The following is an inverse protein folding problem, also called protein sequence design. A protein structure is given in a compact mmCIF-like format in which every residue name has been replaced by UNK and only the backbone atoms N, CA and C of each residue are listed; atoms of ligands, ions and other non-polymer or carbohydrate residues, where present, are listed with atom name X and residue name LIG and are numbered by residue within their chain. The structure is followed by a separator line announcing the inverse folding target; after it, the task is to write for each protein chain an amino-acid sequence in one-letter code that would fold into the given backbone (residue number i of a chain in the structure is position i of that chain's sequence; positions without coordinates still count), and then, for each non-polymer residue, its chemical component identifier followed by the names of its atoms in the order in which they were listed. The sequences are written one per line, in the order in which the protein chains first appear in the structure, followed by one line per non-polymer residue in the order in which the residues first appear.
data_IF_714530599504
#
_entry.id   IF_714530599504
#
_cell.length_a   1.000
_cell.length_b   1.000
_cell.length_c   1.000
_cell.angle_alpha   90.00
_cell.angle_beta   90.00
_cell.angle_gamma   90.00
#
_symmetry.space_group_name_H-M   'P 1'
#
loop_
_entity.id
_entity.type
_entity.pdbx_description
1 polymer ?
#
# COMPACT_ATOMS: atom_id res chain seq x y z
N UNK A 1 18.68 -54.05 -10.75
CA UNK A 1 18.22 -54.69 -9.95
C UNK A 1 16.81 -53.80 -10.04
N UNK A 2 15.73 -54.17 -10.94
CA UNK A 2 14.55 -53.22 -11.11
C UNK A 2 13.31 -54.19 -9.88
N UNK A 3 12.71 -53.39 -9.16
CA UNK A 3 11.65 -53.78 -8.03
C UNK A 3 10.47 -53.27 -9.09
N UNK A 4 9.88 -53.78 -10.03
CA UNK A 4 8.03 -53.63 -10.73
C UNK A 4 7.40 -53.86 -9.54
N UNK A 5 6.75 -52.95 -8.35
CA UNK A 5 5.66 -53.45 -7.26
C UNK A 5 3.76 -53.29 -8.31
N UNK A 6 3.64 -55.30 -8.25
CA UNK A 6 2.98 -55.40 -9.07
C UNK A 6 1.52 -54.99 -8.02
N UNK A 7 0.69 -53.95 -8.86
CA UNK A 7 -0.39 -54.04 -7.85
C UNK A 7 -1.87 -54.93 -8.13
N UNK A 8 -1.39 -55.95 -6.94
CA UNK A 8 -1.98 -57.16 -7.47
C UNK A 8 -4.08 -57.47 -7.11
N UNK A 9 -4.46 -58.14 -8.52
CA UNK A 9 -6.14 -57.93 -9.02
C UNK A 9 -7.21 -58.48 -8.26
N UNK A 10 -6.95 -58.59 -6.65
CA UNK A 10 -8.06 -58.85 -5.69
C UNK A 10 -8.86 -57.58 -5.31
N UNK A 11 -8.50 -56.31 -5.72
CA UNK A 11 -8.95 -55.24 -5.51
C UNK A 11 -10.25 -54.51 -5.89
N UNK A 12 -10.28 -54.73 -7.31
CA UNK A 12 -11.03 -54.54 -8.69
C UNK A 12 -12.25 -55.60 -8.54
N UNK A 13 -12.06 -56.74 -7.75
CA UNK A 13 -13.11 -57.98 -7.89
C UNK A 13 -14.14 -57.85 -6.82
N UNK A 14 -13.29 -57.20 -5.77
CA UNK A 14 -14.20 -56.98 -4.51
C UNK A 14 -15.23 -55.73 -4.30
N UNK A 15 -14.79 -54.88 -5.41
CA UNK A 15 -16.03 -53.23 -5.78
C UNK A 15 -16.57 -53.67 -6.84
N UNK A 16 -16.25 -54.80 -7.52
CA UNK A 16 -17.72 -55.27 -8.57
C UNK A 16 -19.23 -56.10 -8.24
N UNK A 17 -18.04 -56.57 -6.78
CA UNK A 17 -18.98 -57.64 -6.11
C UNK A 17 -19.73 -56.75 -5.62
N UNK A 18 -19.31 -55.88 -4.76
CA UNK A 18 -20.29 -54.98 -4.34
C UNK A 18 -21.52 -54.26 -4.74
N UNK A 19 -20.64 -53.48 -6.27
CA UNK A 19 -21.76 -53.08 -7.17
C UNK A 19 -23.08 -53.70 -7.28
N UNK A 20 -22.95 -55.19 -7.69
CA UNK A 20 -23.96 -56.19 -8.05
C UNK A 20 -24.43 -56.37 -6.66
N UNK A 21 -24.00 -56.44 -5.30
CA UNK A 21 -25.03 -56.83 -4.28
C UNK A 21 -26.12 -55.17 -4.19
N UNK A 22 -25.17 -54.66 -4.48
CA UNK A 22 -26.10 -53.22 -3.73
C UNK A 22 -27.47 -52.83 -5.26
N UNK A 23 -27.12 -53.38 -6.54
CA UNK A 23 -28.01 -53.69 -7.64
C UNK A 23 -28.97 -54.60 -7.24
N UNK A 24 -29.07 -55.35 -6.80
CA UNK A 24 -29.94 -56.38 -6.51
C UNK A 24 -30.96 -55.70 -5.01
N UNK A 25 -30.39 -55.16 -4.36
CA UNK A 25 -31.27 -54.89 -2.87
C UNK A 25 -32.06 -53.48 -3.61
N UNK A 26 -31.32 -52.75 -4.26
CA UNK A 26 -32.39 -52.12 -4.59
C UNK A 26 -33.48 -51.84 -5.85
N UNK A 27 -33.45 -53.05 -6.23
CA UNK A 27 -34.39 -54.19 -7.03
C UNK A 27 -35.58 -54.69 -6.14
N UNK A 28 -35.01 -55.03 -5.16
CA UNK A 28 -35.81 -56.00 -4.14
C UNK A 28 -36.75 -55.44 -3.04
N UNK A 29 -36.29 -54.26 -2.49
CA UNK A 29 -37.19 -53.23 -1.99
C UNK A 29 -38.14 -52.18 -2.32
N UNK A 30 -39.08 -51.91 -2.41
CA UNK A 30 -39.89 -50.96 -3.00
C UNK A 30 -39.82 -49.02 -2.21
N UNK A 31 -39.41 -49.50 -0.87
CA UNK A 31 -39.20 -48.03 0.36
C UNK A 31 -37.94 -47.26 -0.75
N UNK A 32 -36.49 -48.11 -0.83
CA UNK A 32 -35.72 -47.73 -1.41
C UNK A 32 -35.83 -46.86 -3.16
N UNK A 33 -36.81 -47.49 -3.65
CA UNK A 33 -37.42 -46.99 -5.04
C UNK A 33 -37.81 -45.57 -4.86
N UNK A 34 -39.34 -45.74 -3.70
CA UNK A 34 -39.45 -44.15 -3.44
C UNK A 34 -38.77 -43.28 -3.11
N UNK A 35 -37.38 -43.48 -2.40
CA UNK A 35 -36.34 -42.62 -1.69
C UNK A 35 -35.62 -42.50 -3.07
N UNK A 36 -34.98 -43.19 -3.85
CA UNK A 36 -34.67 -42.50 -4.96
C UNK A 36 -35.45 -41.49 -6.29
N UNK A 37 -36.73 -41.88 -6.24
CA UNK A 37 -37.38 -41.18 -6.97
C UNK A 37 -37.28 -39.68 -6.16
N UNK A 38 -37.44 -39.43 -5.08
CA UNK A 38 -37.36 -38.11 -4.42
C UNK A 38 -36.23 -37.54 -4.99
N UNK A 39 -34.97 -37.82 -5.15
CA UNK A 39 -33.65 -37.27 -6.07
C UNK A 39 -33.54 -36.95 -7.00
N UNK A 40 -35.03 -37.81 -8.14
CA UNK A 40 -34.44 -37.38 -9.24
C UNK A 40 -34.97 -35.81 -9.58
N UNK A 41 -33.93 -34.95 -10.01
CA UNK A 41 -33.64 -33.56 -10.55
C UNK A 41 -34.97 -33.60 -11.26
N UNK A 42 -36.26 -32.29 -10.65
CA UNK A 42 -37.32 -31.75 -11.29
C UNK A 42 -36.82 -31.46 -12.62
N UNK A 43 -37.23 -31.66 -13.68
CA UNK A 43 -36.89 -31.30 -14.96
C UNK A 43 -37.26 -29.78 -15.71
N UNK A 44 -37.10 -28.72 -14.51
CA UNK A 44 -37.06 -27.63 -14.84
C UNK A 44 -35.91 -27.00 -14.02
N UNK A 45 -34.94 -27.78 -14.64
CA UNK A 45 -33.25 -27.45 -14.36
C UNK A 45 -32.65 -25.84 -14.46
N UNK A 46 -33.32 -24.96 -13.55
CA UNK A 46 -32.25 -24.02 -13.51
C UNK A 46 -30.95 -24.32 -13.46
N UNK A 47 -29.64 -23.98 -13.81
CA UNK A 47 -28.76 -24.39 -13.80
C UNK A 47 -27.95 -24.47 -12.16
N UNK A 48 -28.03 -25.51 -11.52
CA UNK A 48 -27.51 -25.27 -10.19
C UNK A 48 -25.94 -24.47 -11.04
N UNK A 49 -25.73 -23.03 -10.82
CA UNK A 49 -24.47 -22.57 -11.05
C UNK A 49 -23.50 -23.17 -9.49
N UNK A 50 -22.60 -23.88 -9.35
CA UNK A 50 -21.90 -24.00 -8.62
C UNK A 50 -21.74 -23.09 -8.14
N UNK A 51 -21.64 -22.69 -6.79
CA UNK A 51 -20.79 -21.27 -6.53
C UNK A 51 -19.36 -21.08 -6.86
N UNK A 52 -19.38 -20.50 -8.00
CA UNK A 52 -17.97 -20.15 -8.48
C UNK A 52 -16.97 -19.48 -7.35
N UNK A 53 -16.22 -19.62 -6.42
CA UNK A 53 -15.67 -19.45 -5.22
C UNK A 53 -14.80 -18.03 -5.95
N UNK A 54 -15.62 -16.77 -5.73
CA UNK A 54 -14.62 -16.03 -6.63
C UNK A 54 -13.73 -15.30 -5.92
N UNK A 55 -12.69 -16.09 -5.23
CA UNK A 55 -11.67 -14.97 -4.91
C UNK A 55 -11.54 -14.36 -5.44
N UNK A 56 -10.94 -12.43 -4.34
CA UNK A 56 -10.50 -11.93 -4.78
C UNK A 56 -9.31 -11.88 -5.85
N UNK A 57 -9.02 -11.45 -6.74
CA UNK A 57 -7.81 -11.46 -7.67
C UNK A 57 -6.96 -10.12 -7.03
N UNK A 58 -6.25 -10.42 -6.13
CA UNK A 58 -5.46 -9.36 -5.41
C UNK A 58 -3.58 -9.39 -5.96
N UNK A 59 -3.19 -8.29 -6.53
CA UNK A 59 -2.01 -8.31 -7.09
C UNK A 59 -1.00 -7.29 -6.60
N UNK A 60 0.08 -7.42 -6.30
CA UNK A 60 1.18 -6.47 -5.65
C UNK A 60 2.70 -6.79 -6.64
N UNK A 61 2.64 -5.27 -6.71
CA UNK A 61 3.31 -4.56 -8.04
C UNK A 61 3.95 -3.53 -7.43
N UNK A 62 5.46 -3.98 -7.82
CA UNK A 62 6.68 -3.36 -6.81
C UNK A 62 7.17 -2.83 -8.56
N UNK A 63 7.13 -1.22 -7.66
CA UNK A 63 8.02 -0.78 -8.58
C UNK A 63 9.40 0.00 -8.74
N UNK A 64 9.93 0.29 -9.47
CA UNK A 64 11.32 0.68 -9.54
C UNK A 64 12.35 -0.71 -8.38
N UNK A 65 13.33 -0.15 -8.28
CA UNK A 65 14.23 -1.28 -7.02
C UNK A 65 14.20 -1.21 -5.67
N UNK A 66 13.48 -0.28 -5.25
CA UNK A 66 13.13 -0.58 -3.85
C UNK A 66 11.49 -1.22 -3.76
N UNK A 67 10.56 -1.21 -4.90
CA UNK A 67 9.75 -2.03 -5.00
C UNK A 67 10.17 -3.64 -5.17
N UNK A 68 10.45 -3.38 -6.10
CA UNK A 68 11.20 -5.25 -6.42
C UNK A 68 12.01 -5.81 -5.54
N UNK A 69 12.39 -4.81 -4.46
CA UNK A 69 13.32 -5.55 -3.17
C UNK A 69 12.12 -5.75 -2.48
N UNK A 70 11.34 -5.21 -1.87
CA UNK A 70 9.77 -5.33 -1.40
C UNK A 70 8.95 -6.47 -1.80
N UNK A 71 9.11 -7.25 -2.81
CA UNK A 71 8.14 -8.21 -3.69
C UNK A 71 8.69 -9.27 -3.49
N UNK A 72 10.22 -9.18 -3.40
CA UNK A 72 11.24 -10.39 -3.30
C UNK A 72 11.28 -10.92 -1.85
N UNK A 73 10.80 -9.65 -1.23
CA UNK A 73 10.93 -10.17 -0.02
C UNK A 73 9.75 -10.69 0.45
N UNK A 74 8.41 -10.40 -0.08
CA UNK A 74 7.45 -11.09 0.32
C UNK A 74 6.94 -12.69 0.04
N UNK A 75 7.83 -12.37 -1.35
CA UNK A 75 7.80 -14.13 -2.16
C UNK A 75 8.65 -14.59 -1.34
N UNK A 76 9.92 -14.17 -0.69
CA UNK A 76 10.34 -15.30 0.20
C UNK A 76 9.75 -15.42 1.57
N UNK A 77 9.08 -14.42 2.17
CA UNK A 77 8.32 -15.02 3.42
C UNK A 77 7.08 -15.65 3.23
N UNK A 78 6.60 -16.22 1.75
CA UNK A 78 6.04 -16.74 1.41
C UNK A 78 4.60 -16.42 1.54
N UNK A 79 4.24 -15.08 1.16
CA UNK A 79 2.56 -14.26 1.37
C UNK A 79 2.01 -14.95 0.14
N UNK A 80 0.96 -15.76 0.47
CA UNK A 80 0.31 -16.35 -0.65
C UNK A 80 -1.07 -15.53 -0.93
N UNK A 81 -1.93 -15.78 -1.72
CA UNK A 81 -2.91 -15.43 -2.14
C UNK A 81 -2.83 -14.10 -2.80
N UNK A 82 -1.89 -13.89 -3.36
CA UNK A 82 -1.49 -12.60 -4.51
C UNK A 82 -1.16 -13.11 -5.50
N UNK A 83 -1.07 -12.34 -7.03
CA UNK A 83 0.32 -12.18 -7.96
C UNK A 83 1.10 -11.48 -7.65
N UNK A 84 2.10 -11.26 -7.69
CA UNK A 84 3.16 -10.42 -8.11
C UNK A 84 3.99 -10.12 -8.99
N UNK A 85 3.87 -8.54 -9.07
CA UNK A 85 4.30 -8.20 -10.59
C UNK A 85 5.58 -7.11 -10.05
N UNK A 86 6.67 -7.24 -11.16
CA UNK A 86 7.49 -6.42 -10.85
C UNK A 86 8.09 -5.64 -12.10
N UNK A 87 7.97 -3.92 -11.43
CA UNK A 87 8.32 -3.18 -12.75
C UNK A 87 9.73 -2.45 -12.69
N UNK A 88 10.22 -2.41 -13.36
CA UNK A 88 11.88 -1.60 -13.07
C UNK A 88 12.22 -0.40 -14.97
N UNK A 89 12.96 0.40 -14.60
CA UNK A 89 13.95 0.70 -15.65
C UNK A 89 15.25 -0.29 -15.78
N UNK A 90 15.61 -1.05 -14.95
CA UNK A 90 16.84 -1.78 -14.41
C UNK A 90 16.35 -2.74 -15.10
N UNK A 91 17.28 -3.32 -16.19
CA UNK A 91 17.02 -4.53 -16.00
C UNK A 91 17.62 -5.85 -15.69
N UNK A 92 18.77 -5.47 -15.03
CA UNK A 92 19.66 -6.25 -14.38
C UNK A 92 19.28 -6.46 -12.80
N UNK A 93 18.10 -5.46 -12.72
CA UNK A 93 17.49 -5.45 -11.07
C UNK A 93 16.20 -6.51 -11.28
N UNK A 94 15.74 -6.26 -12.29
CA UNK A 94 14.30 -6.99 -12.91
C UNK A 94 14.72 -8.35 -12.83
N UNK A 95 15.65 -8.95 -13.42
CA UNK A 95 16.29 -10.00 -14.07
C UNK A 95 16.45 -10.59 -12.44
N UNK A 96 16.67 -10.15 -11.53
CA UNK A 96 17.39 -10.98 -9.79
C UNK A 96 15.60 -10.83 -9.21
N UNK A 97 14.49 -10.51 -9.77
CA UNK A 97 13.59 -10.31 -9.08
C UNK A 97 13.13 -11.60 -9.17
N UNK A 98 11.82 -12.58 -8.05
CA UNK A 98 11.57 -13.45 -8.36
C UNK A 98 9.79 -13.56 -8.77
N UNK A 99 9.14 -12.42 -8.71
CA UNK A 99 8.35 -11.93 -9.20
C UNK A 99 7.68 -12.51 -10.69
N UNK A 100 6.43 -13.05 -10.41
CA UNK A 100 6.16 -14.29 -11.97
C UNK A 100 5.74 -13.23 -13.04
N UNK A 101 5.12 -12.22 -12.80
CA UNK A 101 5.61 -10.75 -14.11
C UNK A 101 6.62 -9.97 -13.59
N UNK A 102 7.72 -10.10 -14.61
CA UNK A 102 7.97 -8.84 -14.68
C UNK A 102 8.14 -7.68 -16.37
N UNK A 103 8.17 -6.66 -16.44
CA UNK A 103 7.65 -5.87 -17.00
C UNK A 103 9.30 -4.91 -17.16
N UNK A 104 9.87 -4.86 -18.20
CA UNK A 104 10.65 -3.14 -18.18
C UNK A 104 10.73 -2.64 -19.05
N UNK A 105 10.12 -1.27 -18.15
CA UNK A 105 10.07 0.19 -18.85
C UNK A 105 11.06 0.54 -19.54
N UNK A 106 12.52 0.68 -19.08
CA UNK A 106 13.45 0.95 -19.23
C UNK A 106 13.81 0.43 -21.13
N UNK A 107 13.66 -0.21 -21.61
CA UNK A 107 14.10 -0.76 -22.79
C UNK A 107 14.62 0.58 -24.05
N UNK A 108 13.20 1.30 -23.88
CA UNK A 108 13.71 2.58 -25.36
C UNK A 108 14.40 3.49 -24.32
N UNK A 109 14.14 4.15 -23.37
CA UNK A 109 14.40 5.64 -22.93
C UNK A 109 15.78 5.33 -21.88
N UNK A 110 16.03 4.30 -21.35
CA UNK A 110 17.18 4.09 -20.14
C UNK A 110 17.95 3.14 -20.77
N UNK A 111 17.93 2.24 -21.83
CA UNK A 111 18.46 0.97 -22.44
C UNK A 111 18.62 -0.24 -21.10
N UNK A 112 17.75 0.18 -19.77
CA UNK A 112 18.13 -1.21 -18.89
C UNK A 112 19.02 -0.35 -17.62
N UNK A 113 18.97 1.00 -18.14
CA UNK A 113 20.47 1.36 -17.09
C UNK A 113 19.75 2.06 -15.86
N UNK A 114 17.83 2.16 -15.86
CA UNK A 114 17.94 2.60 -15.10
C UNK A 114 17.28 4.09 -15.22
N UNK A 115 16.78 4.88 -14.06
CA UNK A 115 16.38 5.91 -14.68
C UNK A 115 17.34 7.17 -14.18
N UNK A 116 18.23 7.20 -14.00
CA UNK A 116 19.26 7.89 -13.14
C UNK A 116 18.93 8.72 -12.31
N UNK A 117 17.89 8.67 -11.18
CA UNK A 117 17.54 8.99 -9.99
C UNK A 117 16.59 10.25 -10.65
N UNK A 118 16.04 10.18 -12.06
CA UNK A 118 15.48 11.43 -12.40
C UNK A 118 13.52 10.61 -12.32
N UNK A 119 12.35 11.21 -12.04
CA UNK A 119 11.25 10.53 -11.79
C UNK A 119 10.39 10.93 -12.77
N UNK A 120 11.07 12.22 -14.09
CA UNK A 120 9.61 12.16 -15.28
C UNK A 120 10.37 11.21 -16.29
N UNK A 121 11.88 11.08 -16.21
CA UNK A 121 12.02 9.97 -16.69
C UNK A 121 11.67 8.38 -16.45
N UNK A 122 11.19 8.18 -15.44
CA UNK A 122 10.74 7.08 -14.87
C UNK A 122 9.04 7.02 -15.08
N UNK A 123 8.45 8.68 -15.07
CA UNK A 123 6.97 8.31 -15.49
C UNK A 123 6.94 8.12 -17.12
N UNK A 124 7.71 8.62 -17.91
CA UNK A 124 7.46 8.64 -19.14
C UNK A 124 7.80 6.97 -19.35
N UNK A 125 8.91 6.52 -18.93
CA UNK A 125 9.01 4.82 -19.06
C UNK A 125 7.77 4.11 -18.89
N UNK A 126 7.10 4.75 -17.80
CA UNK A 126 5.65 3.93 -17.39
C UNK A 126 4.81 4.09 -18.54
N UNK A 127 4.50 4.98 -18.84
CA UNK A 127 3.54 5.71 -19.85
C UNK A 127 3.87 5.17 -21.43
N UNK A 128 5.05 4.72 -21.85
CA UNK A 128 5.42 4.25 -23.02
C UNK A 128 4.97 2.72 -23.00
N UNK A 129 4.53 2.15 -21.77
CA UNK A 129 4.53 1.01 -21.32
C UNK A 129 3.35 0.66 -20.99
N UNK A 130 2.30 1.49 -21.17
CA UNK A 130 0.89 1.69 -20.53
C UNK A 130 -0.18 0.36 -21.22
N UNK A 131 -0.02 -0.04 -22.08
CA UNK A 131 -0.54 -1.25 -22.84
C UNK A 131 -0.17 -2.89 -21.71
N UNK A 132 0.97 -2.60 -21.66
CA UNK A 132 1.84 -3.89 -20.87
C UNK A 132 1.34 -4.04 -19.72
N UNK A 133 1.77 -2.95 -19.09
CA UNK A 133 1.31 -2.49 -17.54
C UNK A 133 0.03 -3.01 -17.30
N UNK A 134 -1.07 -2.50 -18.28
CA UNK A 134 -2.89 -2.89 -18.54
C UNK A 134 -3.17 -4.18 -18.23
N UNK A 135 -2.47 -4.88 -19.60
CA UNK A 135 -2.29 -6.14 -19.51
C UNK A 135 -2.17 -7.01 -18.53
N UNK A 136 -1.28 -6.95 -17.91
CA UNK A 136 -0.52 -6.94 -17.08
C UNK A 136 -1.53 -7.42 -15.00
N UNK A 137 -2.24 -5.45 -15.13
CA UNK A 137 -3.47 -5.59 -14.46
C UNK A 137 -4.61 -5.92 -14.51
N UNK A 138 -4.70 -6.28 -15.94
CA UNK A 138 -6.70 -6.74 -15.87
C UNK A 138 -7.09 -7.92 -15.12
N UNK A 139 -8.35 -7.94 -15.26
CA UNK A 139 -9.07 -8.69 -13.92
C UNK A 139 -8.75 -8.66 -12.61
N UNK A 140 -7.78 -7.38 -12.16
CA UNK A 140 -7.69 -7.77 -10.61
C UNK A 140 -8.46 -6.62 -9.67
N UNK A 141 -9.41 -7.47 -8.70
CA UNK A 141 -9.97 -6.77 -7.82
C UNK A 141 -9.38 -6.08 -6.94
N UNK A 142 -8.08 -5.96 -7.03
CA UNK A 142 -7.32 -5.10 -6.09
C UNK A 142 -5.81 -5.41 -6.28
N UNK A 143 -4.75 -3.92 -6.34
CA UNK A 143 -3.72 -3.97 -7.17
C UNK A 143 -3.00 -2.97 -5.62
N UNK A 144 -2.06 -3.34 -4.90
CA UNK A 144 -1.06 -2.69 -3.90
C UNK A 144 0.13 -2.19 -4.87
N UNK A 145 0.55 -1.23 -4.92
CA UNK A 145 1.38 -0.34 -5.28
C UNK A 145 2.93 -0.44 -4.61
N UNK A 146 3.66 -1.25 -4.48
CA UNK A 146 4.87 -0.98 -3.53
C UNK A 146 6.19 -0.21 -4.38
N UNK A 147 6.73 0.79 -3.49
CA UNK A 147 7.75 1.61 -3.86
C UNK A 147 8.87 2.20 -3.15
N UNK A 148 9.76 2.56 -3.41
CA UNK A 148 10.75 3.27 -2.38
C UNK A 148 10.65 4.73 -3.13
N UNK A 149 10.32 5.45 -2.48
CA UNK A 149 10.32 7.22 -3.09
C UNK A 149 11.37 7.78 -2.64
N UNK A 150 11.55 8.84 -3.95
CA UNK A 150 12.74 9.50 -3.61
C UNK A 150 13.55 8.85 -4.76
N UNK A 151 13.59 7.98 -5.65
CA UNK A 151 14.79 7.49 -6.89
C UNK A 151 13.79 8.12 -8.19
N UNK A 152 14.29 7.58 -9.05
CA UNK A 152 13.94 7.81 -10.56
C UNK A 152 12.28 7.05 -10.92
N UNK A 153 12.80 5.27 -10.72
CA UNK A 153 11.90 4.71 -11.26
C UNK A 153 10.02 4.67 -10.03
N UNK A 154 10.75 4.63 -8.92
CA UNK A 154 10.12 4.46 -7.91
C UNK A 154 8.56 5.27 -8.45
N UNK A 155 9.25 6.55 -7.76
CA UNK A 155 8.92 8.08 -7.82
C UNK A 155 8.12 8.52 -8.81
N UNK A 156 8.44 8.05 -10.34
CA UNK A 156 7.99 8.31 -11.47
C UNK A 156 6.77 7.77 -12.04
N UNK A 157 7.12 6.38 -11.76
CA UNK A 157 6.14 5.43 -12.39
C UNK A 157 5.04 5.09 -11.60
N UNK A 158 5.61 5.05 -10.29
CA UNK A 158 3.85 4.39 -9.18
C UNK A 158 3.24 4.89 -9.73
N UNK A 159 3.09 6.59 -9.63
CA UNK A 159 1.51 6.97 -9.78
C UNK A 159 0.90 7.26 -11.28
N UNK A 160 1.95 6.40 -12.31
CA UNK A 160 1.37 5.90 -13.80
C UNK A 160 0.42 4.77 -13.90
N UNK A 161 1.46 3.35 -12.52
CA UNK A 161 0.80 2.40 -12.55
C UNK A 161 -0.73 2.11 -11.67
N UNK A 162 -0.59 3.16 -10.98
CA UNK A 162 -1.85 3.62 -10.26
C UNK A 162 -2.84 4.24 -10.68
N UNK A 163 -2.70 4.95 -11.61
CA UNK A 163 -3.95 5.86 -12.65
C UNK A 163 -4.41 4.38 -13.79
N UNK A 164 -3.64 3.74 -13.79
CA UNK A 164 -3.88 2.32 -15.08
C UNK A 164 -4.82 1.58 -13.94
N UNK A 165 -4.41 0.73 -12.66
CA UNK A 165 -5.03 0.20 -11.85
C UNK A 165 -6.43 0.84 -11.66
N UNK A 166 -6.65 1.65 -11.06
CA UNK A 166 -7.63 3.01 -11.04
C UNK A 166 -8.40 2.79 -11.66
N UNK A 167 -8.70 3.26 -13.13
CA UNK A 167 -9.09 3.00 -14.64
C UNK A 167 -9.69 1.50 -15.30
N UNK A 168 -8.82 0.42 -14.30
CA UNK A 168 -9.32 -0.64 -14.54
C UNK A 168 -10.48 -1.21 -13.37
N UNK A 169 -10.82 -0.21 -12.48
CA UNK A 169 -12.15 -0.48 -11.37
C UNK A 169 -11.73 -1.02 -10.34
N UNK A 170 -10.11 -1.96 -10.29
CA UNK A 170 -9.59 -2.34 -9.15
C UNK A 170 -9.80 -1.61 -7.60
N UNK A 171 -9.43 -1.94 -6.80
CA UNK A 171 -9.33 -0.81 -5.79
C UNK A 171 -7.51 -1.13 -5.89
N UNK A 172 -7.35 0.64 -4.95
CA UNK A 172 -5.83 0.95 -5.60
C UNK A 172 -5.14 1.55 -4.32
N UNK A 173 -4.49 0.98 -3.53
CA UNK A 173 -3.30 0.94 -2.35
C UNK A 173 -2.05 1.47 -2.80
N UNK A 174 -1.27 2.64 -2.28
CA UNK A 174 0.07 2.72 -2.52
C UNK A 174 0.22 2.45 -0.82
N UNK A 175 1.52 1.73 -1.06
CA UNK A 175 2.45 1.08 0.30
C UNK A 175 3.64 1.58 -0.10
N UNK A 176 4.17 3.15 0.24
CA UNK A 176 5.35 3.26 0.13
C UNK A 176 6.30 3.58 1.16
N UNK A 177 7.63 3.95 0.90
CA UNK A 177 8.55 4.53 1.78
C UNK A 177 8.62 5.54 1.78
N UNK A 178 9.36 6.38 2.45
CA UNK A 178 9.91 7.81 2.35
C UNK A 178 11.83 7.32 2.65
N UNK A 179 12.56 7.81 2.33
CA UNK A 179 14.05 7.59 2.32
C UNK A 179 14.63 8.10 4.03
N UNK A 180 15.49 7.48 4.46
CA UNK A 180 16.30 7.86 5.21
C UNK A 180 16.77 9.25 4.95
N UNK A 181 16.41 9.68 6.46
CA UNK A 181 17.88 11.47 6.12
C UNK A 181 19.29 11.15 5.73
N UNK A 182 19.81 10.04 5.86
CA UNK A 182 21.05 10.27 5.23
C UNK A 182 21.18 10.23 4.05
N UNK A 183 20.45 9.38 3.51
CA UNK A 183 20.00 9.80 2.04
C UNK A 183 19.91 10.67 1.11
N UNK A 184 19.90 11.83 1.79
CA UNK A 184 20.18 13.16 1.59
C UNK A 184 18.55 14.11 1.20
N UNK A 185 19.12 15.29 1.49
CA UNK A 185 17.92 16.27 1.21
C UNK A 185 17.15 16.50 -0.52
N UNK A 186 17.83 16.16 -1.25
CA UNK A 186 17.45 15.77 -2.66
C UNK A 186 16.56 14.89 -3.19
N UNK A 187 17.07 13.71 -1.94
CA UNK A 187 15.96 12.70 -2.11
C UNK A 187 15.03 12.55 -1.56
N UNK A 188 14.82 13.39 -0.18
CA UNK A 188 13.91 13.49 0.41
C UNK A 188 12.38 14.21 -0.55
N UNK A 189 12.92 15.27 -0.55
CA UNK A 189 12.08 16.13 -1.62
C UNK A 189 11.54 15.43 -2.56
N UNK A 190 12.17 14.99 -3.29
CA UNK A 190 11.26 14.21 -3.92
C UNK A 190 11.04 13.43 -4.29
N UNK A 191 11.31 12.20 -3.13
CA UNK A 191 10.04 11.70 -2.36
C UNK A 191 8.40 12.37 -2.14
N UNK A 192 8.96 12.84 -1.41
CA UNK A 192 7.36 14.35 -1.39
C UNK A 192 6.87 14.40 -2.31
N UNK A 193 7.60 15.14 -3.14
CA UNK A 193 6.54 15.22 -4.71
C UNK A 193 5.73 13.87 -5.08
N UNK A 194 6.41 12.86 -5.04
CA UNK A 194 6.29 11.60 -5.35
C UNK A 194 5.39 10.89 -4.71
N UNK A 195 4.56 10.98 -3.31
CA UNK A 195 3.97 10.68 -2.57
C UNK A 195 2.61 11.73 -2.93
N UNK A 196 3.25 12.77 -3.05
CA UNK A 196 1.77 13.53 -3.33
C UNK A 196 1.21 13.06 -4.59
N UNK A 197 2.09 13.45 -5.61
CA UNK A 197 1.74 12.74 -7.17
C UNK A 197 0.78 11.36 -7.13
N UNK A 198 0.99 10.40 -6.08
CA UNK A 198 0.51 9.14 -5.92
C UNK A 198 -0.57 9.33 -5.30
N UNK A 199 -0.61 10.15 -4.08
CA UNK A 199 -1.97 9.98 -3.26
C UNK A 199 -3.01 10.71 -4.47
N UNK A 200 -2.60 11.26 -5.55
CA UNK A 200 -4.10 11.45 -6.22
C UNK A 200 -4.66 10.42 -7.11
N UNK A 201 -3.90 9.51 -7.06
CA UNK A 201 -3.95 8.35 -7.95
C UNK A 201 -4.47 6.82 -7.34
N UNK A 202 -4.30 6.96 -6.18
CA UNK A 202 -4.86 5.92 -5.52
C UNK A 202 -5.63 6.12 -4.60
N UNK A 203 -6.83 5.12 -4.28
CA UNK A 203 -7.55 5.07 -3.40
C UNK A 203 -7.39 5.33 -1.10
N UNK A 204 -6.32 4.52 -1.25
CA UNK A 204 -5.43 4.96 0.18
C UNK A 204 -3.95 4.45 -0.06
N UNK A 205 -3.60 5.22 0.65
CA UNK A 205 -1.90 5.59 0.80
C UNK A 205 -1.59 5.77 2.33
N UNK A 206 -0.33 4.39 2.32
CA UNK A 206 0.40 4.21 3.09
C UNK A 206 1.28 4.52 3.20
N UNK A 207 1.97 5.48 4.30
CA UNK A 207 3.99 5.99 3.92
C UNK A 207 4.39 5.85 4.84
N UNK A 208 5.86 5.08 5.32
CA UNK A 208 6.10 4.45 6.11
C UNK A 208 7.44 5.88 5.67
N UNK A 209 7.84 6.19 6.56
CA UNK A 209 9.21 7.26 7.07
C UNK A 209 10.17 6.13 7.39
N UNK A 210 11.21 5.54 6.86
CA UNK A 210 12.27 4.79 7.01
C UNK A 210 13.00 5.15 8.50
N UNK A 211 13.41 6.67 8.81
CA UNK A 211 13.87 7.53 9.84
C UNK A 211 13.11 6.84 11.36
N UNK A 212 12.02 6.64 10.72
CA UNK A 212 10.84 6.14 11.96
C UNK A 212 11.59 4.66 12.83
N UNK A 213 12.08 4.24 11.50
CA UNK A 213 12.54 2.54 11.86
C UNK A 213 14.21 2.35 12.35
N UNK A 214 14.93 3.40 12.47
CA UNK A 214 15.80 3.88 13.05
C UNK A 214 15.47 3.76 14.87
N UNK A 215 14.50 4.33 15.07
CA UNK A 215 13.72 4.76 15.97
C UNK A 215 13.87 2.72 17.49
N UNK A 216 13.33 1.57 16.11
CA UNK A 216 13.63 0.30 16.96
C UNK A 216 14.39 -0.42 16.65
N UNK A 217 15.43 0.22 15.94
CA UNK A 217 16.38 -0.61 15.15
C UNK A 217 17.76 -0.16 17.05
N UNK A 218 18.62 -1.22 16.77
CA UNK A 218 19.96 -1.17 17.81
C UNK A 218 20.84 -0.42 17.25
N UNK A 219 21.81 0.08 18.08
CA UNK A 219 22.98 1.05 17.70
C UNK A 219 24.05 0.16 16.99
N UNK A 220 23.79 -1.10 16.81
CA UNK A 220 24.83 -2.27 16.36
C UNK A 220 24.07 -2.83 14.29
N UNK A 221 22.82 -1.72 14.24
CA UNK A 221 22.34 -2.14 13.11
C UNK A 221 22.97 -2.10 11.93
N UNK A 222 22.83 -2.63 10.66
CA UNK A 222 23.89 -2.76 9.42
C UNK A 222 22.83 -1.56 8.71
N UNK A 223 23.39 -0.73 7.75
CA UNK A 223 22.86 -0.58 6.50
C UNK A 223 22.13 -1.46 5.77
N UNK A 224 22.08 -2.56 5.59
CA UNK A 224 21.49 -3.48 4.71
C UNK A 224 20.67 -4.48 5.51
N UNK A 225 20.83 -4.27 7.04
CA UNK A 225 19.77 -4.29 8.10
C UNK A 225 18.37 -3.32 8.05
N UNK A 226 19.14 -2.20 7.99
CA UNK A 226 18.14 -1.54 8.26
C UNK A 226 17.12 -1.18 6.90
N UNK A 227 17.33 -1.15 5.70
CA UNK A 227 17.01 -1.61 4.49
C UNK A 227 15.62 -2.92 4.17
N UNK A 228 16.03 -3.99 4.84
CA UNK A 228 15.38 -5.13 5.41
C UNK A 228 13.98 -4.77 6.15
N UNK A 229 14.87 -4.23 7.56
CA UNK A 229 13.89 -3.54 8.22
C UNK A 229 12.51 -3.19 7.73
N UNK A 230 13.11 -2.23 6.71
CA UNK A 230 12.04 -1.32 5.78
C UNK A 230 10.89 -2.09 4.79
N UNK A 231 11.61 -3.20 4.17
CA UNK A 231 10.94 -4.14 3.38
C UNK A 231 10.01 -5.04 4.06
N UNK A 232 10.49 -5.21 4.96
CA UNK A 232 9.62 -6.24 6.06
C UNK A 232 8.62 -5.66 6.57
N UNK A 233 8.51 -4.10 6.83
CA UNK A 233 7.70 -3.22 6.99
C UNK A 233 6.32 -3.04 5.72
N UNK A 234 7.15 -3.10 5.02
CA UNK A 234 6.31 -3.16 3.35
C UNK A 234 5.45 -4.21 3.38
N UNK A 235 6.42 -5.69 3.88
CA UNK A 235 5.53 -6.92 3.77
C UNK A 235 4.19 -6.43 4.85
N UNK A 236 4.36 -6.18 6.13
CA UNK A 236 3.40 -6.00 6.72
C UNK A 236 2.38 -5.87 6.37
N UNK A 237 2.25 -4.57 5.69
CA UNK A 237 1.58 -3.24 5.24
C UNK A 237 0.43 -3.93 4.26
N UNK A 238 1.56 -4.51 3.51
CA UNK A 238 0.21 -5.90 2.72
C UNK A 238 0.27 -6.99 3.13
N UNK A 239 0.51 -7.51 3.91
CA UNK A 239 0.19 -8.66 4.38
C UNK A 239 -1.05 -8.58 5.85
N UNK A 240 -1.30 -7.46 6.20
CA UNK A 240 -1.97 -6.87 7.01
C UNK A 240 -3.63 -6.72 6.56
N UNK A 241 -3.02 -6.62 5.32
CA UNK A 241 -4.51 -6.53 4.15
C UNK A 241 -5.26 -7.86 3.54
N UNK A 242 -4.18 -8.46 3.08
CA UNK A 242 -4.46 -9.20 2.45
C UNK A 242 -4.70 -10.72 3.07
N UNK A 243 -4.11 -10.79 3.90
CA UNK A 243 -4.42 -12.36 5.14
C UNK A 243 -5.53 -12.15 5.30
N UNK A 244 -6.27 -10.71 5.73
CA UNK A 244 -7.94 -10.49 5.84
C UNK A 244 -9.15 -11.45 4.50
N UNK A 245 -8.52 -11.32 3.45
CA UNK A 245 -8.57 -11.63 2.74
C UNK A 245 -9.24 -12.84 1.82
N UNK A 246 -7.78 -13.46 1.96
CA UNK A 246 -7.30 -14.68 1.38
C UNK A 246 -7.06 -15.97 2.65
N UNK A 247 -7.19 -15.29 4.03
CA UNK A 247 -6.78 -16.54 4.49
C UNK A 247 -7.99 -16.74 5.40
N UNK A 248 -8.66 -17.79 5.45
CA UNK A 248 -9.33 -18.36 6.30
C UNK A 248 -8.97 -18.27 7.71
N UNK A 249 -9.90 -17.20 8.77
CA UNK A 249 -9.46 -17.37 10.18
C UNK A 249 -10.50 -17.44 10.71
N UNK A 250 -10.83 -17.35 12.15
CA UNK A 250 -11.97 -17.55 13.12
C UNK A 250 -12.77 -17.01 12.84
N UNK A 251 -12.53 -15.46 12.32
CA UNK A 251 -13.56 -14.09 12.03
C UNK A 251 -12.80 -13.83 10.99
N UNK A 252 -13.56 -14.13 10.08
CA UNK A 252 -13.73 -13.70 8.31
C UNK A 252 -13.78 -12.54 7.91
N UNK A 253 -13.39 -11.33 7.47
CA UNK A 253 -13.71 -10.25 7.01
C UNK A 253 -13.70 -10.56 5.23
N UNK A 254 -14.97 -9.89 4.81
CA UNK A 254 -15.30 -10.20 3.19
C UNK A 254 -14.20 -9.32 2.48
N UNK A 255 -14.04 -9.28 1.10
CA UNK A 255 -13.75 -7.95 0.00
C UNK A 255 -14.47 -6.56 0.09
N UNK A 256 -15.67 -6.67 0.54
CA UNK A 256 -16.66 -5.13 0.00
C UNK A 256 -16.49 -4.48 1.32
N UNK A 257 -15.95 -5.59 2.45
CA UNK A 257 -16.01 -4.71 3.49
C UNK A 257 -14.77 -4.01 4.31
N UNK A 258 -13.14 -4.63 2.84
CA UNK A 258 -12.24 -4.04 3.38
C UNK A 258 -12.64 -2.95 2.01
N UNK A 259 -13.05 -3.00 1.40
CA UNK A 259 -13.21 -1.92 0.43
C UNK A 259 -14.30 -0.70 0.20
N UNK A 260 -15.13 -1.06 1.54
CA UNK A 260 -15.83 -0.12 2.27
C UNK A 260 -15.30 1.32 2.66
N UNK A 261 -14.23 0.46 3.73
CA UNK A 261 -12.98 1.22 4.76
C UNK A 261 -11.86 1.70 3.65
N UNK A 262 -10.99 1.44 2.90
CA UNK A 262 -10.05 1.56 1.89
C UNK A 262 -10.76 2.58 0.41
N UNK A 263 -11.79 2.71 -0.03
CA UNK A 263 -11.94 3.16 -0.95
C UNK A 263 -11.89 4.40 -0.79
N UNK A 264 -11.55 5.50 -1.58
CA UNK A 264 -11.31 6.87 -2.05
C UNK A 264 -10.97 7.39 0.05
N UNK A 265 -10.09 6.57 0.67
CA UNK A 265 -10.00 6.92 2.26
C UNK A 265 -9.06 7.63 2.17
N UNK A 266 -8.46 8.41 1.32
CA UNK A 266 -6.52 9.29 1.20
C UNK A 266 -5.53 8.34 1.92
N UNK A 267 -4.91 9.48 2.89
CA UNK A 267 -4.08 8.83 3.85
C UNK A 267 -4.43 8.03 4.70
N UNK A 268 -3.79 6.88 5.16
CA UNK A 268 -4.18 6.11 5.73
C UNK A 268 -2.82 5.65 6.92
N UNK A 269 -2.52 5.12 8.51
CA UNK A 269 -1.73 4.89 9.41
C UNK A 269 -1.30 3.67 9.53
N UNK A 270 -0.52 2.97 9.44
CA UNK A 270 -0.10 1.71 9.76
C UNK A 270 0.54 1.45 11.35
N UNK A 271 -0.06 0.29 12.44
CA UNK A 271 0.76 0.36 13.32
C UNK A 271 0.71 -1.05 13.62
N UNK A 272 1.92 -1.81 13.71
CA UNK A 272 2.39 -3.10 14.16
C UNK A 272 2.82 -3.25 15.73
N UNK A 273 2.39 -4.49 16.23
CA UNK A 273 3.02 -4.84 17.78
C UNK A 273 2.72 -6.14 17.74
N UNK A 274 3.95 -6.42 18.41
CA UNK A 274 4.02 -7.89 18.40
C UNK A 274 3.78 -8.28 20.28
N UNK A 275 3.56 -9.01 21.02
CA UNK A 275 3.75 -9.56 22.24
C UNK A 275 3.68 -11.05 22.33
N UNK A 276 3.83 -11.54 23.68
CA UNK A 276 3.97 -13.33 23.99
C UNK A 276 4.12 -13.43 25.18
N UNK A 277 3.67 -13.85 26.25
CA UNK A 277 3.18 -14.34 27.59
C UNK A 277 2.46 -14.11 28.14
N UNK A 278 1.70 -13.79 29.05
CA UNK A 278 0.86 -13.27 29.80
C UNK A 278 0.49 -11.78 29.30
N UNK A 279 -0.89 -11.48 29.01
CA UNK A 279 -1.72 -9.69 28.57
C UNK A 279 -1.05 -10.01 27.19
N UNK A 280 -0.79 -10.74 26.52
CA UNK A 280 -0.14 -10.73 25.03
C UNK A 280 -0.83 -10.11 24.05
N UNK A 281 -2.21 -10.27 24.36
CA UNK A 281 -3.54 -9.45 23.36
C UNK A 281 -3.24 -7.97 23.55
N UNK A 282 -2.95 -7.22 24.79
CA UNK A 282 -3.24 -6.35 25.42
C UNK A 282 -1.77 -5.96 24.92
N UNK A 283 -0.73 -6.48 25.24
CA UNK A 283 0.91 -5.92 25.32
C UNK A 283 0.82 -5.59 23.57
N UNK A 284 0.42 -6.35 22.32
CA UNK A 284 0.73 -6.28 21.31
C UNK A 284 -0.51 -5.15 20.47
N UNK A 285 -1.45 -4.61 21.41
CA UNK A 285 -2.51 -3.61 21.05
C UNK A 285 -1.87 -2.16 20.96
N UNK A 286 -1.35 -2.40 22.44
CA UNK A 286 -0.83 -1.20 22.97
C UNK A 286 0.62 -0.92 21.93
N UNK A 287 1.60 -1.38 21.70
CA UNK A 287 2.53 -1.68 20.57
C UNK A 287 2.25 -1.38 19.50
N UNK A 288 1.02 -1.86 18.84
CA UNK A 288 0.42 -1.15 17.71
C UNK A 288 -0.16 0.21 17.48
N UNK A 289 -0.89 0.78 18.63
CA UNK A 289 -0.95 1.74 18.76
C UNK A 289 0.00 3.11 19.21
N UNK A 290 1.02 2.50 19.71
CA UNK A 290 2.36 3.11 19.42
C UNK A 290 3.20 2.98 18.54
N UNK A 291 2.98 2.27 18.23
CA UNK A 291 4.19 2.36 16.96
C UNK A 291 4.97 3.53 16.55
N UNK A 292 6.24 3.49 16.23
CA UNK A 292 6.84 4.47 15.78
C UNK A 292 6.67 4.30 14.11
N UNK A 293 6.20 3.81 13.54
CA UNK A 293 5.58 3.79 12.21
C UNK A 293 4.16 4.59 12.11
N UNK A 294 3.80 5.30 12.99
CA UNK A 294 2.50 5.88 12.99
C UNK A 294 2.90 7.46 13.50
N UNK A 295 2.85 8.31 12.03
CA UNK A 295 3.07 9.45 11.99
C UNK A 295 2.16 10.69 12.77
N UNK A 296 1.18 10.13 13.14
CA UNK A 296 0.27 10.64 14.08
C UNK A 296 -0.40 9.85 14.76
N UNK A 297 -1.27 10.21 15.86
CA UNK A 297 -2.07 9.79 16.38
C UNK A 297 -3.33 8.89 15.57
N UNK A 298 -3.51 7.88 16.03
CA UNK A 298 -4.89 6.98 14.90
C UNK A 298 -6.14 7.79 15.35
N UNK A 299 -6.21 8.85 16.16
CA UNK A 299 -7.42 9.83 16.84
C UNK A 299 -7.81 10.11 15.81
N UNK A 300 -9.57 10.27 15.67
CA UNK A 300 -9.81 10.81 14.47
C UNK A 300 -9.98 9.56 12.91
N UNK A 301 -9.48 8.73 13.02
CA UNK A 301 -9.36 7.90 11.71
C UNK A 301 -11.07 7.37 11.98
N UNK A 302 -11.96 7.27 10.64
CA UNK A 302 -13.05 6.89 10.71
C UNK A 302 -13.48 5.09 10.35
N UNK A 303 -12.75 5.07 9.80
CA UNK A 303 -11.92 3.25 8.77
C UNK A 303 -10.86 2.74 9.78
N UNK A 304 -10.90 1.74 10.59
CA UNK A 304 -10.49 0.98 11.10
C UNK A 304 -9.99 -0.98 10.76
N UNK A 305 -9.14 -1.24 9.90
CA UNK A 305 -8.39 -2.59 9.48
C UNK A 305 -7.68 -3.18 10.85
N UNK A 306 -8.48 -4.14 11.61
CA UNK A 306 -7.69 -4.52 12.80
C UNK A 306 -7.96 -6.03 12.33
N UNK A 307 -5.94 -6.29 12.42
CA UNK A 307 -5.73 -7.86 11.68
C UNK A 307 -4.96 -8.63 13.39
N UNK A 308 -5.99 -9.25 13.78
CA UNK A 308 -4.51 -9.79 14.78
C UNK A 308 -4.57 -11.87 14.28
N UNK A 309 -3.04 -12.01 14.84
CA UNK A 309 -2.35 -13.25 14.09
C UNK A 309 -1.92 -13.78 15.63
N UNK A 310 -2.14 -15.02 15.15
CA UNK A 310 -1.93 -15.86 16.63
C UNK A 310 -1.57 -16.75 16.67
N UNK A 311 -1.06 -18.06 17.08
CA UNK A 311 -1.85 -19.58 16.80
C UNK A 311 -2.72 -19.88 17.78
N UNK A 312 -2.67 -21.23 17.41
CA UNK A 312 -4.41 -21.92 17.48
C UNK A 312 -4.73 -22.04 19.38
N UNK A 313 -3.65 -21.70 19.76
CA UNK A 313 -4.22 -20.75 21.57
C UNK A 313 -4.36 -19.57 21.88
N UNK A 314 -4.79 -19.24 20.96
CA UNK A 314 -5.26 -17.43 20.75
C UNK A 314 -6.54 -17.62 21.28
N UNK A 315 -6.61 -17.12 22.72
CA UNK A 315 -8.20 -16.43 23.20
C UNK A 315 -8.99 -15.84 22.97
N UNK A 316 -10.35 -16.11 23.03
CA UNK A 316 -11.47 -15.13 22.62
C UNK A 316 -11.43 -13.92 23.33
N UNK A 317 -10.94 -13.64 25.12
CA UNK A 317 -10.46 -12.70 25.65
C UNK A 317 -9.62 -11.73 25.31
N UNK A 318 -8.15 -12.51 24.74
CA UNK A 318 -7.20 -12.01 24.41
C UNK A 318 -7.55 -10.75 23.02
N UNK A 319 -8.50 -11.98 22.27
CA UNK A 319 -8.84 -10.74 20.91
C UNK A 319 -9.79 -9.53 21.48
N UNK A 320 -10.98 -10.07 22.48
CA UNK A 320 -11.57 -8.57 22.72
C UNK A 320 -11.01 -7.95 23.64
N UNK A 321 -10.13 -8.24 24.20
CA UNK A 321 -9.29 -6.60 24.95
C UNK A 321 -8.28 -6.48 23.61
N UNK A 322 -7.52 -7.11 23.84
CA UNK A 322 -6.91 -6.25 22.02
C UNK A 322 -7.99 -4.72 21.30
N UNK A 323 -8.97 -5.80 20.89
CA UNK A 323 -9.85 -4.83 19.64
C UNK A 323 -10.93 -3.65 21.05
N UNK A 324 -10.82 -3.40 22.16
CA UNK A 324 -11.14 -2.83 23.15
C UNK A 324 -10.44 -1.38 23.25
N UNK A 325 -8.75 -1.84 23.21
CA UNK A 325 -7.76 -1.15 23.60
C UNK A 325 -7.81 -0.18 21.98
N UNK A 326 -7.94 -0.83 20.79
CA UNK A 326 -7.91 0.09 19.51
C UNK A 326 -9.10 0.82 19.59
N UNK A 327 -10.59 0.35 19.66
CA UNK A 327 -11.56 0.81 20.33
C UNK A 327 -11.42 2.30 20.72
N UNK A 328 -11.43 2.36 22.02
CA UNK A 328 -11.31 3.58 23.02
C UNK A 328 -10.25 4.18 22.63
N UNK A 329 -9.33 4.27 21.59
CA UNK A 329 -8.41 5.29 20.88
C UNK A 329 -9.32 5.67 19.58
N UNK A 330 -9.85 4.71 18.99
CA UNK A 330 -10.70 5.26 17.80
C UNK A 330 -11.74 6.30 17.99
N UNK A 331 -12.25 7.01 16.62
CA UNK A 331 -13.11 7.96 16.89
C UNK A 331 -14.51 7.22 16.96
N UNK A 332 -15.55 7.49 17.78
CA UNK A 332 -16.98 7.18 18.76
C UNK A 332 -17.44 6.42 17.28
N UNK A 333 -17.58 7.18 16.60
CA UNK A 333 -18.32 6.38 14.93
C UNK A 333 -17.34 5.60 14.00
N UNK A 334 -16.24 5.74 14.05
CA UNK A 334 -15.56 4.46 13.49
C UNK A 334 -15.96 2.96 12.90
N UNK A 335 -16.03 3.01 11.87
CA UNK A 335 -16.46 1.53 11.36
C UNK A 335 -15.01 0.80 11.55
N UNK A 336 -14.89 -0.01 12.30
CA UNK A 336 -13.84 -0.99 12.51
C UNK A 336 -14.27 -2.09 12.11
N UNK A 337 -13.26 -2.80 10.78
CA UNK A 337 -13.42 -4.04 10.54
C UNK A 337 -12.41 -4.71 11.50
N UNK A 338 -12.49 -5.91 12.06
CA UNK A 338 -11.36 -6.92 12.55
C UNK A 338 -11.89 -8.82 12.60
N UNK A 339 -10.42 -9.04 11.99
CA UNK A 339 -10.46 -10.49 11.39
C UNK A 339 -9.15 -11.46 12.53
N UNK A 340 -9.40 -12.41 12.31
CA UNK A 340 -8.30 -13.30 13.26
C UNK A 340 -7.73 -14.02 12.46
N UNK A 341 -6.47 -14.50 11.70
CA UNK A 341 -5.53 -15.16 11.51
C UNK A 341 -4.35 -16.04 12.24
N UNK A 342 -5.11 -17.24 11.95
CA UNK A 342 -3.93 -18.57 12.74
C UNK A 342 -2.76 -18.95 12.15
N UNK A 343 -2.03 -18.65 12.61
CA UNK A 343 -0.27 -19.08 12.47
C UNK A 343 0.15 -18.97 13.19
N UNK A 344 0.67 -20.92 12.96
CA UNK A 344 1.02 -22.10 13.89
C UNK A 344 2.90 -21.06 14.22
N UNK A 345 3.38 -20.61 12.95
CA UNK A 345 4.97 -20.27 12.77
C UNK A 345 4.98 -19.42 14.56
N UNK A 346 4.05 -18.44 14.68
CA UNK A 346 4.01 -17.21 15.85
C UNK A 346 4.30 -17.87 17.44
N UNK A 347 3.80 -19.58 17.40
CA UNK A 347 4.12 -19.78 18.99
C UNK A 347 3.14 -19.54 19.90
N UNK A 348 4.03 -18.49 20.79
CA UNK A 348 3.09 -18.19 21.85
C UNK A 348 2.74 -16.85 21.80
N UNK A 349 3.01 -15.78 20.51
CA UNK A 349 3.26 -14.52 20.39
C UNK A 349 1.90 -14.26 19.69
N UNK A 350 1.53 -13.26 19.90
CA UNK A 350 0.29 -12.56 19.08
C UNK A 350 0.79 -11.17 18.35
N UNK A 351 0.28 -10.68 17.01
CA UNK A 351 0.89 -9.79 16.50
C UNK A 351 -0.95 -9.36 16.10
N UNK A 352 -0.50 -8.14 16.44
CA UNK A 352 -1.19 -6.98 16.10
C UNK A 352 -1.45 -5.72 15.26
N UNK A 353 -1.98 -5.63 13.70
CA UNK A 353 -1.90 -5.21 12.85
C UNK A 353 -2.99 -4.29 13.00
N UNK A 354 -2.97 -3.15 13.07
CA UNK A 354 -3.67 -2.01 12.66
C UNK A 354 -3.45 -0.59 12.05
N UNK A 355 -4.60 -1.00 10.61
CA UNK A 355 -4.37 0.07 9.62
C UNK A 355 -5.74 1.23 9.84
N UNK A 356 -5.01 2.62 10.01
CA UNK A 356 -6.24 3.58 10.16
C UNK A 356 -6.53 4.55 9.14
N UNK A 357 -7.49 4.61 8.97
CA UNK A 357 -8.03 5.40 7.40
C UNK A 357 -8.97 6.56 7.48
N UNK A 358 -9.64 7.16 6.57
CA UNK A 358 -10.09 7.92 6.34
C UNK A 358 -10.25 9.35 7.24
N UNK A 359 -8.77 9.78 7.57
CA UNK A 359 -8.60 11.28 7.72
C UNK A 359 -8.99 12.06 7.35
N UNK A 360 -8.94 12.30 5.67
CA UNK A 360 -9.28 13.22 5.06
C UNK A 360 -10.17 13.55 4.66
N UNK A 361 -11.41 12.46 4.92
CA UNK A 361 -13.16 12.81 4.19
C UNK A 361 -13.61 13.26 5.47
N UNK A 362 -13.06 14.12 6.72
CA UNK A 362 -13.66 14.70 7.76
C UNK A 362 -12.77 16.12 7.66
N UNK A 363 -11.51 16.37 7.21
CA UNK A 363 -10.94 17.79 6.76
C UNK A 363 -12.31 18.44 5.78
N UNK A 364 -12.43 18.01 4.91
CA UNK A 364 -13.02 18.59 3.93
C UNK A 364 -14.72 19.20 4.57
N UNK A 365 -15.24 18.20 5.26
CA UNK A 365 -16.25 18.32 5.63
C UNK A 365 -16.50 19.05 7.34
N UNK A 366 -15.35 19.47 8.01
CA UNK A 366 -15.35 20.38 9.02
C UNK A 366 -14.94 21.85 8.45
N UNK A 367 -14.28 21.48 7.00
CA UNK A 367 -14.14 23.10 6.58
C UNK A 367 -15.28 23.64 6.79
N UNK A 368 -15.58 25.24 6.97
CA UNK A 368 -16.68 25.77 7.53
C UNK A 368 -16.72 25.81 5.98
N UNK A 369 -18.19 25.44 5.66
CA UNK A 369 -19.32 25.93 4.27
C UNK A 369 -18.49 27.39 4.15
N UNK A 370 -17.68 27.70 2.86
CA UNK A 370 -17.30 29.10 2.53
C UNK A 370 -18.72 29.53 1.78
N UNK A 371 -19.23 30.65 3.09
CA UNK A 371 -20.49 31.14 2.99
C UNK A 371 -20.83 31.04 1.30
N UNK A 372 -22.20 30.47 1.12
CA UNK A 372 -22.52 30.29 0.20
C UNK A 372 -22.78 32.14 -0.56
N UNK A 373 -21.93 32.72 -1.16
CA UNK A 373 -21.90 33.72 -1.84
C UNK A 373 -23.65 34.28 -1.93
N UNK A 374 -24.31 34.74 -1.01
CA UNK A 374 -25.50 35.48 -1.68
C UNK A 374 -25.10 36.25 -2.63
N UNK A 375 -26.26 36.06 -3.72
CA UNK A 375 -26.64 36.26 -5.35
C UNK A 375 -26.03 37.85 -5.16
N UNK A 376 -25.07 38.67 -6.09
CA UNK A 376 -24.92 39.82 -5.81
C UNK A 376 -25.96 40.74 -5.64
N UNK A 377 -26.65 41.50 -4.66
CA UNK A 377 -27.28 42.89 -5.03
C UNK A 377 -26.80 43.93 -5.67
N UNK A 378 -28.38 44.08 -6.83
CA UNK A 378 -27.49 45.10 -7.92
C UNK A 378 -27.49 46.65 -6.69
N UNK A 379 -25.93 46.95 -6.87
CA UNK A 379 -25.60 48.17 -6.67
C UNK A 379 -25.98 48.65 -7.26
N UNK A 380 -27.02 50.41 -6.36
CA UNK A 380 -27.23 51.30 -7.95
C UNK A 380 -25.65 51.86 -8.08
N UNK A 381 -25.68 52.86 -9.25
CA UNK A 381 -24.33 53.37 -9.75
C UNK A 381 -24.36 54.24 -8.77
N UNK A 382 -22.54 54.36 -8.02
CA UNK A 382 -22.21 55.32 -7.69
C UNK A 382 -22.24 56.70 -8.21
N UNK A 383 -22.70 57.29 -7.67
CA UNK A 383 -22.62 58.89 -8.71
C UNK A 383 -21.36 59.53 -9.10
N UNK A 384 -20.99 59.49 -10.16
CA UNK A 384 -19.55 59.97 -10.35
C UNK A 384 -18.74 60.77 -9.45
N UNK A 385 -17.47 60.38 -9.40
CA UNK A 385 -16.42 61.56 -8.43
C UNK A 385 -16.48 62.82 -8.92
N UNK A 386 -15.97 63.68 -8.09
CA UNK A 386 -15.89 65.25 -8.43
C UNK A 386 -14.62 65.79 -9.91
N UNK A 387 -14.80 66.29 -10.89
CA UNK A 387 -13.70 66.70 -11.97
C UNK A 387 -13.03 67.32 -11.63
N UNK A 388 -12.04 67.36 -10.46
CA UNK A 388 -10.89 67.98 -10.41
C UNK A 388 -10.52 68.99 -11.61
N UNK A 389 -10.33 70.33 -11.47
CA UNK A 389 -9.69 71.29 -12.28
C UNK A 389 -7.85 71.40 -12.21
N UNK A 390 -6.94 71.02 -13.17
CA UNK A 390 -5.67 70.96 -13.26
C UNK A 390 -4.81 72.37 -12.69
N UNK A 391 -5.06 73.72 -12.46
CA UNK A 391 -4.84 74.79 -12.22
C UNK A 391 -4.67 74.79 -10.84
N UNK A 392 -4.56 74.22 -10.04
CA UNK A 392 -3.56 75.13 -8.73
C UNK A 392 -2.78 73.91 -8.16
N UNK A 393 -1.68 73.77 -8.67
CA UNK A 393 -0.36 73.19 -7.83
C UNK A 393 0.77 74.13 -7.66
N UNK A 394 0.69 74.97 -6.54
CA UNK A 394 2.44 75.59 -6.51
C UNK A 394 3.20 74.42 -6.25
N UNK A 395 4.54 74.81 -6.82
CA UNK A 395 5.67 74.74 -6.95
C UNK A 395 6.35 73.97 -5.22
N UNK A 396 6.60 72.69 -5.06
CA UNK A 396 7.29 72.62 -3.75
C UNK A 396 9.00 72.30 -4.50
N UNK A 397 10.03 73.15 -4.65
CA UNK A 397 10.85 73.05 -4.75
C UNK A 397 11.98 72.42 -3.41
N UNK A 398 12.12 71.13 -3.36
CA UNK A 398 13.04 70.69 -2.36
C UNK A 398 13.02 69.54 -2.33
N UNK A 399 13.63 68.61 -3.31
CA UNK A 399 14.50 67.23 -2.35
C UNK A 399 15.53 67.02 -3.37
N UNK A 400 16.53 67.44 -2.19
CA UNK A 400 18.03 66.60 -2.76
C UNK A 400 18.34 65.33 -3.38
N UNK A 401 18.64 64.84 -4.13
CA UNK A 401 18.77 62.99 -4.62
C UNK A 401 19.99 62.48 -3.41
N UNK A 402 19.45 61.38 -2.74
CA UNK A 402 20.22 61.00 -2.26
C UNK A 402 21.07 59.21 -2.63
N UNK A 403 20.98 59.38 -4.08
CA UNK A 403 21.50 58.53 -4.33
C UNK A 403 23.48 58.64 -4.13
N UNK A 404 23.73 57.82 -3.47
CA UNK A 404 25.41 57.51 -3.30
C UNK A 404 25.88 57.03 -4.04
N UNK A 405 26.79 57.00 -4.88
CA UNK A 405 27.63 56.54 -5.89
C UNK A 405 27.97 55.48 -5.07
N UNK A 406 27.68 54.38 -5.98
CA UNK A 406 28.20 52.44 -5.73
C UNK A 406 29.73 52.91 -6.60
N UNK A 407 30.52 52.61 -5.31
CA UNK A 407 32.22 52.89 -6.09
C UNK A 407 32.57 51.57 -7.21
N UNK A 408 33.42 51.83 -8.18
CA UNK A 408 33.84 51.07 -9.43
C UNK A 408 34.67 49.39 -8.38
N UNK A 409 34.76 48.55 -9.11
CA UNK A 409 35.40 47.57 -8.74
C UNK A 409 36.78 47.70 -8.55
N UNK A 410 37.23 47.62 -7.70
CA UNK A 410 39.01 47.60 -7.86
C UNK A 410 39.70 46.43 -8.43
N UNK A 411 40.30 46.30 -9.23
CA UNK A 411 40.92 45.23 -9.78
C UNK A 411 42.38 44.85 -9.12
N UNK A 412 42.01 44.21 -8.08
CA UNK A 412 43.00 43.12 -7.12
C UNK A 412 44.08 42.32 -8.31
N UNK A 413 45.10 42.71 -8.96
CA UNK A 413 46.13 41.97 -9.18
C UNK A 413 46.86 41.13 -7.82
N UNK A 414 46.21 40.50 -7.35
CA UNK A 414 47.29 39.27 -6.64
C UNK A 414 47.65 38.02 -6.80
N UNK A 415 49.20 37.73 -6.71
CA UNK A 415 49.54 36.35 -7.42
C UNK A 415 49.19 35.25 -6.30
N UNK A 416 48.78 34.71 -7.46
CA UNK A 416 47.62 33.28 -6.71
C UNK A 416 49.32 32.07 -6.17
N UNK A 417 49.97 32.82 -5.60
CA UNK A 417 51.05 31.22 -5.36
C UNK A 417 51.24 31.08 -3.35
N UNK A 418 50.03 30.82 -3.00
CA UNK A 418 50.59 30.29 -1.53
C UNK A 418 49.10 29.93 -1.15
N UNK A 419 48.91 28.78 -1.97
CA UNK A 419 47.45 27.56 -1.03
C UNK A 419 48.31 26.39 -0.64
N UNK A 420 48.23 26.58 0.62
CA UNK A 420 48.75 25.51 1.86
C UNK A 420 48.05 24.32 1.33
N UNK A 421 48.48 23.26 0.92
CA UNK A 421 48.35 22.14 0.91
C UNK A 421 47.93 20.90 2.02
N UNK A 422 46.96 20.82 2.70
CA UNK A 422 47.56 20.31 3.75
C UNK A 422 47.94 18.64 3.79
N UNK A 423 48.58 18.29 4.84
CA UNK A 423 49.97 17.24 4.94
C UNK A 423 49.29 16.01 4.45
N UNK A 424 48.31 15.40 4.20
CA UNK A 424 47.54 14.35 3.95
C UNK A 424 47.27 13.80 2.47
N UNK A 425 47.57 15.04 1.70
CA UNK A 425 47.88 15.05 0.14
C UNK A 425 49.38 15.08 -0.58
N UNK A 426 50.20 15.24 0.00
CA UNK A 426 51.82 14.84 -0.21
C UNK A 426 52.05 13.25 0.00
#
# INVERSE_FOLDING_TARGET
NSGHTVITKPLLEVHVQTLKCWSRLYKLNPALQLWGARLSPSANGAPVTTPINYLAVIKVVGVGGGGVNAVNRMIDAGLRGVEFVAINTDAQALLMSDAEIKIDIGRELTRGLGAGSDPDIGAAAAEAHEDEIRTALEGSDMVFITAGEGGGTGTGAAPVVADIAKSLGALTIGVVTRPFAFEGRRRSVQADQGINKLKEKVDTQIVIPNDRLLSISSADTSIIEAFRIADDVLLHGVQGITTLITTPGLVNTDFADVKMILNDAGSALMGVGESSGEERGVGAARKAISSPLLESSIEGARGILLNITGSSTLGLLEVNEAAEIIQGVAHPDANIIFGTVIDENMGDAIRVTVIAAGFDRWADATAPAAAATAPPQSVAPAAAPPVYDPEEIDVFDDLSDPFEEIPAPVEAGGDFDDLDVPSFLK
#
